data_IF_428067252133
#
_entry.id   IF_428067252133
#
_cell.length_a   1.000
_cell.length_b   1.000
_cell.length_c   1.000
_cell.angle_alpha   90.00
_cell.angle_beta   90.00
_cell.angle_gamma   90.00
#
_symmetry.space_group_name_H-M   'P 1'
#
loop_
_entity.id
_entity.type
_entity.pdbx_description
1 polymer ?
#
# COMPACT_ATOMS: atom_id res chain seq x y z
N UNK A 1 6.27 -9.86 -16.48
CA UNK A 1 4.93 -9.24 -16.21
C UNK A 1 4.35 -9.10 -14.81
N UNK A 2 4.19 -7.90 -14.31
CA UNK A 2 3.55 -8.30 -12.77
C UNK A 2 2.86 -8.24 -12.50
N UNK A 3 2.19 -9.38 -12.09
CA UNK A 3 0.52 -9.68 -11.22
C UNK A 3 -0.07 -8.16 -10.92
N UNK A 4 -1.48 -7.88 -11.39
CA UNK A 4 -2.50 -6.97 -11.41
C UNK A 4 -2.02 -5.40 -12.54
N UNK A 5 -0.83 -5.90 -13.11
CA UNK A 5 -0.79 -4.12 -14.13
C UNK A 5 -0.84 -4.76 -15.64
N UNK A 6 -1.41 -4.04 -16.17
CA UNK A 6 -2.54 -4.28 -17.36
C UNK A 6 -1.28 -4.57 -18.40
N UNK A 7 -1.54 -6.10 -18.84
CA UNK A 7 -0.63 -6.39 -19.79
C UNK A 7 -0.88 -6.32 -21.28
N UNK A 8 -1.73 -5.09 -21.56
CA UNK A 8 -2.18 -4.60 -23.17
C UNK A 8 -1.01 -4.04 -23.72
N UNK A 9 0.13 -3.53 -23.42
CA UNK A 9 1.20 -2.82 -23.72
C UNK A 9 2.13 -3.15 -24.49
N UNK A 10 2.41 -3.08 -26.12
CA UNK A 10 3.51 -3.18 -27.21
C UNK A 10 4.31 -2.42 -26.56
N UNK A 11 5.77 -2.77 -26.97
CA UNK A 11 7.05 -2.04 -26.22
C UNK A 11 7.04 -0.68 -27.06
N UNK A 12 6.20 -0.27 -28.33
CA UNK A 12 6.19 1.25 -28.83
C UNK A 12 4.71 1.45 -28.18
N UNK A 13 4.03 1.03 -28.10
CA UNK A 13 2.65 1.78 -27.00
C UNK A 13 3.26 2.21 -25.15
N UNK A 14 3.87 1.69 -24.59
CA UNK A 14 4.48 1.98 -23.86
C UNK A 14 5.92 3.23 -23.46
N UNK A 15 6.21 2.89 -24.71
CA UNK A 15 7.12 4.25 -25.08
C UNK A 15 6.35 5.23 -25.55
N UNK A 16 5.49 5.38 -26.30
CA UNK A 16 4.49 6.69 -26.49
C UNK A 16 3.70 6.74 -24.84
N UNK A 17 3.54 6.27 -23.91
CA UNK A 17 2.72 6.68 -22.76
C UNK A 17 3.92 7.64 -22.06
N UNK A 18 4.90 6.49 -22.06
CA UNK A 18 5.60 7.51 -21.43
C UNK A 18 6.45 8.93 -21.82
N UNK A 19 6.75 8.75 -23.32
CA UNK A 19 6.89 10.22 -23.72
C UNK A 19 5.89 11.50 -23.50
N UNK A 20 4.25 10.76 -23.31
CA UNK A 20 2.87 11.97 -22.60
C UNK A 20 3.45 12.60 -21.44
N UNK A 21 4.11 11.46 -20.48
CA UNK A 21 4.41 11.75 -19.38
C UNK A 21 5.41 12.33 -18.57
N UNK A 22 6.15 12.56 -19.95
CA UNK A 22 8.12 13.32 -19.33
C UNK A 22 7.57 13.95 -18.60
N UNK A 23 6.81 15.45 -19.78
CA UNK A 23 6.91 16.64 -19.49
C UNK A 23 5.83 16.96 -18.20
N UNK A 24 5.03 16.19 -17.80
CA UNK A 24 4.14 15.98 -17.08
C UNK A 24 4.98 16.28 -15.42
N UNK A 25 4.57 17.70 -14.54
CA UNK A 25 4.74 18.17 -13.42
C UNK A 25 3.73 17.14 -12.59
N UNK A 26 4.30 16.87 -10.91
CA UNK A 26 3.60 16.33 -10.22
C UNK A 26 2.15 17.39 -10.17
N UNK A 27 2.60 19.14 -10.15
CA UNK A 27 1.36 19.33 -9.83
C UNK A 27 -0.11 19.61 -10.99
N UNK A 28 0.54 19.25 -12.21
CA UNK A 28 -0.55 18.88 -13.28
C UNK A 28 -1.00 17.24 -12.97
N UNK A 29 -0.39 16.20 -12.41
CA UNK A 29 -0.83 15.19 -12.08
C UNK A 29 -2.03 14.84 -10.62
N UNK A 30 -1.67 15.88 -9.79
CA UNK A 30 -2.08 16.44 -8.99
C UNK A 30 -3.90 16.97 -9.08
N UNK A 31 -3.58 17.89 -9.89
CA UNK A 31 -4.59 18.66 -10.79
C UNK A 31 -5.92 17.39 -11.12
N UNK A 32 -5.30 16.41 -12.08
CA UNK A 32 -6.10 15.07 -12.66
C UNK A 32 -6.61 14.02 -12.00
N UNK A 33 -5.85 14.09 -10.47
CA UNK A 33 -6.39 13.33 -9.21
C UNK A 33 -7.46 13.96 -8.74
N UNK A 34 -7.39 14.62 -8.70
CA UNK A 34 -8.04 16.02 -7.73
C UNK A 34 -9.59 16.04 -8.82
N UNK A 35 -9.45 16.31 -9.83
CA UNK A 35 -10.56 16.44 -11.32
C UNK A 35 -11.41 14.96 -10.91
N UNK A 36 -10.39 13.59 -11.01
CA UNK A 36 -10.81 12.46 -11.02
C UNK A 36 -11.51 12.29 -9.43
N UNK A 37 -11.35 12.61 -7.90
CA UNK A 37 -12.06 11.93 -6.90
C UNK A 37 -13.24 13.19 -6.85
N UNK A 38 -13.19 14.03 -7.02
CA UNK A 38 -14.31 15.32 -7.16
C UNK A 38 -15.45 14.82 -7.84
N UNK A 39 -15.32 13.73 -9.23
CA UNK A 39 -16.07 13.24 -10.04
C UNK A 39 -16.56 11.95 -9.22
N UNK A 40 -15.97 11.43 -8.74
CA UNK A 40 -15.98 9.97 -8.23
C UNK A 40 -16.27 9.24 -6.78
N UNK A 41 -15.94 10.25 -6.10
CA UNK A 41 -16.19 10.37 -4.56
C UNK A 41 -17.49 10.51 -4.04
N UNK A 42 -18.73 11.29 -4.70
CA UNK A 42 -19.87 11.61 -4.51
C UNK A 42 -20.59 10.16 -4.69
N UNK A 43 -20.38 9.90 -5.82
CA UNK A 43 -20.86 8.34 -6.44
C UNK A 43 -20.07 7.52 -5.37
N UNK A 44 -19.26 7.25 -5.25
CA UNK A 44 -18.77 6.42 -4.38
C UNK A 44 -20.42 6.48 -2.55
N UNK A 45 -20.20 7.94 -2.29
CA UNK A 45 -20.65 7.92 -1.11
C UNK A 45 -22.20 7.89 -1.71
N UNK A 46 -22.64 8.17 -2.43
CA UNK A 46 -24.34 7.37 -2.74
C UNK A 46 -24.47 5.94 -2.98
N UNK A 47 -23.58 5.23 -2.90
CA UNK A 47 -23.64 3.49 -3.16
C UNK A 47 -22.89 2.94 -2.08
N UNK A 48 -22.76 3.81 -1.58
CA UNK A 48 -21.78 3.12 -0.10
C UNK A 48 -20.94 2.29 -0.41
N UNK A 49 -19.92 2.65 -1.60
CA UNK A 49 -18.58 2.14 -1.71
C UNK A 49 -17.42 3.01 -1.06
N UNK A 50 -16.37 2.30 -0.53
CA UNK A 50 -15.33 3.07 0.45
C UNK A 50 -14.17 2.58 -0.84
N UNK A 51 -13.65 3.88 -1.12
CA UNK A 51 -12.72 3.81 -2.13
C UNK A 51 -11.41 4.06 -1.48
N UNK A 52 -10.23 3.42 -1.66
CA UNK A 52 -9.25 3.26 -1.46
C UNK A 52 -7.78 2.89 -1.78
N UNK A 53 -7.67 4.36 -2.14
CA UNK A 53 -5.89 4.74 -3.29
C UNK A 53 -4.97 4.01 -2.62
N UNK A 54 -4.47 3.26 -3.56
CA UNK A 54 -2.92 2.53 -3.27
C UNK A 54 -2.11 3.19 -3.22
N UNK A 55 -0.60 3.32 -2.39
CA UNK A 55 0.54 4.38 -2.42
C UNK A 55 1.10 3.78 -3.49
N UNK A 56 2.15 4.47 -4.06
CA UNK A 56 2.77 4.55 -5.65
C UNK A 56 3.78 3.44 -5.25
N UNK A 57 4.14 2.31 -5.92
CA UNK A 57 5.55 1.38 -5.44
C UNK A 57 6.34 1.25 -6.75
N UNK A 58 7.70 1.39 -6.53
CA UNK A 58 8.41 1.98 -5.21
C UNK A 58 7.57 3.71 -5.07
N UNK A 59 7.56 4.39 -3.68
CA UNK A 59 7.46 5.63 -3.55
C UNK A 59 7.96 6.73 -3.74
N UNK A 60 8.76 6.48 -4.98
CA UNK A 60 9.57 7.72 -5.32
C UNK A 60 9.59 7.98 -6.75
N UNK A 61 9.37 9.22 -7.51
CA UNK A 61 9.76 9.06 -8.90
C UNK A 61 10.75 8.43 -9.53
N UNK A 62 10.51 7.67 -10.68
CA UNK A 62 11.58 6.79 -11.37
C UNK A 62 11.15 6.89 -13.15
N UNK A 63 12.28 7.05 -13.62
CA UNK A 63 12.26 7.17 -15.09
C UNK A 63 11.73 8.53 -15.23
N UNK A 64 11.70 9.42 -14.13
CA UNK A 64 11.69 10.82 -14.70
C UNK A 64 10.26 11.02 -14.83
N UNK A 65 9.49 10.38 -14.12
CA UNK A 65 7.74 10.42 -14.20
C UNK A 65 7.83 10.74 -12.70
N UNK A 66 6.68 11.77 -12.92
CA UNK A 66 5.63 11.54 -11.53
C UNK A 66 5.24 11.14 -10.64
N UNK A 67 5.29 10.78 -9.49
CA UNK A 67 4.33 9.86 -8.66
C UNK A 67 4.34 10.74 -6.94
N UNK A 68 2.85 10.94 -6.52
CA UNK A 68 1.86 11.71 -5.60
C UNK A 68 1.15 11.04 -4.60
N UNK A 69 1.62 9.92 -4.67
CA UNK A 69 1.18 9.27 -3.42
C UNK A 69 2.04 8.56 -2.54
N UNK A 70 3.00 8.96 -2.21
CA UNK A 70 4.43 8.26 -1.83
C UNK A 70 4.70 8.44 -0.36
N UNK A 71 4.16 9.36 0.38
CA UNK A 71 4.52 9.43 2.02
C UNK A 71 3.30 10.57 2.44
N UNK A 72 3.62 10.97 3.61
CA UNK A 72 2.72 11.41 4.65
C UNK A 72 1.84 12.57 4.27
N UNK A 73 2.86 13.76 3.90
CA UNK A 73 2.80 14.55 3.28
C UNK A 73 1.43 14.74 1.91
N UNK A 74 1.53 13.70 1.03
CA UNK A 74 0.76 13.43 0.01
C UNK A 74 -0.35 12.65 0.33
N UNK A 75 -0.37 11.94 1.23
CA UNK A 75 -1.61 11.29 1.71
C UNK A 75 -2.53 12.35 2.49
N UNK A 76 -1.82 13.20 3.53
CA UNK A 76 -2.54 14.42 3.62
C UNK A 76 -3.53 15.34 2.72
N UNK A 77 -2.75 15.68 1.97
CA UNK A 77 -3.33 15.98 0.96
C UNK A 77 -3.98 15.94 -0.19
N UNK A 78 -4.21 14.21 -0.90
CA UNK A 78 -4.79 13.43 -1.20
C UNK A 78 -6.20 13.24 -0.06
N UNK A 79 -6.28 13.18 0.78
CA UNK A 79 -7.34 12.91 2.06
C UNK A 79 -8.27 14.40 1.68
N UNK A 80 -7.43 15.56 1.62
CA UNK A 80 -8.45 16.29 2.04
C UNK A 80 -8.88 17.27 0.40
N UNK A 81 -8.36 16.78 -0.63
CA UNK A 81 -8.85 16.99 -2.16
C UNK A 81 -10.88 16.82 -1.79
N UNK A 82 -11.00 16.07 -0.88
CA UNK A 82 -12.49 15.30 -0.94
C UNK A 82 -11.90 14.62 0.46
N UNK A 83 -12.78 15.50 1.39
CA UNK A 83 -13.14 15.54 3.04
C UNK A 83 -14.35 14.32 3.44
N UNK A 84 -14.56 13.57 2.57
CA UNK A 84 -14.90 12.30 2.79
C UNK A 84 -14.87 11.11 3.22
N UNK A 85 -15.52 10.11 4.62
CA UNK A 85 -15.11 8.98 4.91
C UNK A 85 -15.10 7.81 3.79
N UNK A 86 -15.47 8.03 2.29
CA UNK A 86 -15.22 7.47 1.29
C UNK A 86 -14.34 7.71 0.18
N UNK A 87 -13.69 8.48 0.77
CA UNK A 87 -12.63 9.04 0.19
C UNK A 87 -11.14 8.34 1.41
N UNK A 88 -10.66 7.17 0.95
CA UNK A 88 -9.54 6.63 1.67
C UNK A 88 -8.58 5.41 1.05
N UNK A 89 -7.86 4.55 1.82
CA UNK A 89 -6.47 4.07 1.63
C UNK A 89 -6.63 2.33 1.21
N UNK A 90 -6.14 2.13 0.55
CA UNK A 90 -5.34 0.97 0.73
C UNK A 90 -3.89 1.04 1.34
N UNK A 91 -3.78 1.04 2.26
CA UNK A 91 -2.52 1.39 3.14
C UNK A 91 -1.78 0.11 2.90
N UNK A 92 -0.50 0.03 2.12
CA UNK A 92 0.46 -0.70 1.71
C UNK A 92 1.43 -0.44 2.39
N UNK A 93 1.96 -1.41 3.10
CA UNK A 93 2.93 -0.87 4.55
C UNK A 93 3.97 -1.29 3.79
N UNK A 94 4.22 -2.38 2.62
CA UNK A 94 5.50 -2.56 2.32
C UNK A 94 6.09 -1.83 1.31
N UNK A 95 4.89 -0.82 0.54
CA UNK A 95 5.03 -0.06 -0.87
C UNK A 95 5.47 1.59 0.33
N UNK A 96 4.88 1.58 0.99
CA UNK A 96 5.17 3.17 2.25
C UNK A 96 6.40 2.52 2.45
N UNK A 97 6.91 1.24 2.64
CA UNK A 97 8.08 1.12 3.54
C UNK A 97 8.73 0.68 3.18
N UNK A 98 9.45 0.79 1.49
CA UNK A 98 10.57 0.42 0.63
C UNK A 98 11.60 1.96 1.00
N UNK A 99 11.72 2.40 1.63
CA UNK A 99 12.54 2.97 2.51
C UNK A 99 12.55 3.34 3.67
N UNK A 100 13.34 4.60 4.38
CA UNK A 100 13.66 4.87 5.69
C UNK A 100 12.79 6.21 5.99
N UNK A 101 12.12 6.98 4.93
CA UNK A 101 11.77 8.04 5.01
C UNK A 101 10.39 8.46 5.40
N UNK A 102 9.20 7.29 5.50
CA UNK A 102 8.40 6.75 6.05
C UNK A 102 8.00 6.27 7.26
N UNK A 103 7.59 6.97 8.42
CA UNK A 103 7.02 5.93 9.41
C UNK A 103 6.01 5.45 9.44
N UNK A 104 6.25 3.90 8.79
CA UNK A 104 5.02 3.35 8.63
C UNK A 104 3.94 3.00 9.91
N UNK A 105 4.25 3.16 10.96
CA UNK A 105 3.74 2.64 12.26
C UNK A 105 2.70 3.93 12.78
N UNK A 106 3.41 5.33 12.88
CA UNK A 106 3.09 6.21 12.37
C UNK A 106 1.83 7.18 11.58
N UNK A 107 2.09 6.43 10.55
CA UNK A 107 1.33 7.07 9.72
C UNK A 107 -0.04 5.91 9.65
N UNK A 108 -0.06 4.71 9.83
CA UNK A 108 -1.14 3.36 10.27
C UNK A 108 -1.55 4.26 11.53
N UNK A 109 -0.90 4.90 12.60
CA UNK A 109 -1.69 4.80 13.25
C UNK A 109 -2.71 6.27 13.58
N UNK A 110 -2.07 7.37 12.56
CA UNK A 110 -2.82 8.52 12.06
C UNK A 110 -4.50 8.08 11.71
N UNK A 111 -3.39 7.19 10.55
CA UNK A 111 -5.14 6.72 9.32
C UNK A 111 -6.27 6.35 9.60
N UNK A 112 -5.83 5.05 10.24
CA UNK A 112 -6.67 4.18 11.29
C UNK A 112 -7.27 4.97 12.03
N UNK A 113 -7.13 5.43 12.91
CA UNK A 113 -7.87 6.29 13.80
C UNK A 113 -8.59 7.74 13.24
N UNK A 114 -8.51 7.98 11.78
CA UNK A 114 -9.59 8.12 11.45
C UNK A 114 -10.51 8.35 10.44
N UNK A 115 -10.30 6.64 10.60
CA UNK A 115 -11.31 5.85 9.65
C UNK A 115 -10.99 6.27 8.34
N UNK A 116 -9.70 6.20 8.30
CA UNK A 116 -9.34 6.68 6.79
C UNK A 116 -8.36 5.39 5.64
N UNK A 117 -8.34 4.36 6.80
CA UNK A 117 -7.56 2.89 5.87
C UNK A 117 -9.01 2.26 5.61
N UNK A 118 -9.53 1.78 4.55
CA UNK A 118 -10.76 0.78 4.46
C UNK A 118 -9.97 -0.22 3.98
N UNK A 119 -8.96 -0.31 3.17
CA UNK A 119 -8.01 -1.77 2.98
C UNK A 119 -6.42 -1.74 3.61
N UNK A 120 -5.94 -2.56 3.94
CA UNK A 120 -4.46 -2.85 4.06
C UNK A 120 -3.74 -4.04 3.56
N UNK A 121 -2.24 -3.79 2.85
CA UNK A 121 -1.77 -5.04 2.61
C UNK A 121 -0.89 -4.51 3.23
N UNK A 122 -0.76 -5.52 4.37
CA UNK A 122 0.13 -6.40 5.17
C UNK A 122 1.82 -7.33 4.75
N UNK A 123 2.55 -6.52 4.15
CA UNK A 123 3.60 -6.87 3.54
C UNK A 123 5.47 -6.86 4.25
N UNK A 124 6.19 -7.57 4.44
CA UNK A 124 7.53 -6.87 4.57
C UNK A 124 8.14 -6.76 3.71
N UNK A 125 9.45 -5.58 3.68
CA UNK A 125 10.43 -5.16 2.69
C UNK A 125 11.73 -5.62 3.53
N UNK A 126 12.75 -5.68 2.64
CA UNK A 126 13.97 -5.94 3.74
C UNK A 126 14.66 -4.60 2.47
N UNK A 127 15.03 -3.35 3.67
CA UNK A 127 16.15 -2.96 3.35
C UNK A 127 17.57 -2.97 2.62
N UNK A 128 18.38 -2.69 2.02
CA UNK A 128 19.27 -3.01 1.65
C UNK A 128 20.48 -1.97 2.22
N UNK A 129 21.74 -2.13 2.44
CA UNK A 129 23.19 -1.03 2.70
C UNK A 129 22.93 0.26 1.76
N UNK A 130 22.61 -0.59 0.14
CA UNK A 130 23.09 -0.17 -0.91
C UNK A 130 21.83 1.32 -0.78
N UNK A 131 20.49 1.15 -0.20
CA UNK A 131 19.54 1.85 -0.37
C UNK A 131 18.48 1.32 -1.73
N UNK A 132 18.26 0.39 -1.75
CA UNK A 132 17.24 -0.72 -2.30
C UNK A 132 16.77 -1.26 -1.02
N UNK A 133 16.04 -2.12 -1.87
CA UNK A 133 14.90 -3.17 -0.94
C UNK A 133 14.49 -4.32 -2.08
N UNK A 134 14.24 -5.75 -1.06
CA UNK A 134 13.27 -6.65 -1.77
C UNK A 134 12.23 -6.95 -1.17
N UNK A 135 11.35 -7.72 -1.72
CA UNK A 135 10.32 -8.10 -0.85
C UNK A 135 11.28 -9.61 0.00
N UNK A 136 10.34 -9.18 1.24
CA UNK A 136 11.04 -10.31 2.24
C UNK A 136 9.78 -11.31 3.11
N UNK A 137 10.06 -12.59 3.96
CA UNK A 137 9.22 -12.90 4.76
C UNK A 137 8.24 -12.14 5.37
N UNK A 138 6.96 -12.13 5.66
CA UNK A 138 6.25 -11.28 6.55
C UNK A 138 6.40 -11.42 7.92
N UNK A 139 7.62 -12.68 8.19
CA UNK A 139 7.91 -12.41 9.82
C UNK A 139 8.90 -11.36 10.14
N UNK A 140 8.68 -10.57 11.08
CA UNK A 140 9.36 -9.10 10.97
C UNK A 140 10.64 -9.56 10.90
N UNK A 141 11.65 -10.53 12.10
CA UNK A 141 12.83 -10.29 11.37
C UNK A 141 13.79 -10.74 10.62
N UNK A 142 12.94 -10.75 9.28
CA UNK A 142 13.40 -11.46 7.89
C UNK A 142 13.04 -10.38 7.04
N UNK A 143 12.74 -8.62 7.21
CA UNK A 143 12.20 -7.66 6.69
C UNK A 143 12.91 -6.63 7.71
N UNK A 144 12.60 -5.45 7.09
CA UNK A 144 13.02 -4.12 7.70
C UNK A 144 11.78 -3.12 8.47
N UNK A 145 10.20 -3.94 8.44
CA UNK A 145 9.68 -3.46 8.91
C UNK A 145 8.62 -4.54 10.05
N UNK A 146 8.55 -3.95 11.53
CA UNK A 146 8.22 -4.20 12.76
C UNK A 146 6.19 -5.02 12.17
N UNK A 147 5.98 -6.07 12.03
CA UNK A 147 4.49 -6.56 11.25
C UNK A 147 3.68 -6.73 13.02
N UNK A 148 4.59 -6.73 14.15
CA UNK A 148 3.66 -6.87 15.42
C UNK A 148 3.26 -5.26 15.95
N UNK A 149 4.21 -4.76 15.78
CA UNK A 149 3.55 -3.17 15.86
C UNK A 149 3.06 -2.91 15.16
N UNK A 150 2.68 -2.90 13.80
CA UNK A 150 1.65 -2.53 12.71
C UNK A 150 0.25 -3.09 12.77
N UNK A 151 0.43 -4.39 13.72
CA UNK A 151 -0.92 -5.15 14.02
C UNK A 151 -1.65 -4.18 14.93
N UNK A 152 -0.98 -3.82 16.42
CA UNK A 152 -0.93 -3.42 17.23
C UNK A 152 -1.48 -2.25 17.16
N UNK A 153 -0.94 -1.83 16.63
CA UNK A 153 -1.59 -0.45 16.32
C UNK A 153 -3.05 -0.03 15.23
N UNK A 154 -3.07 -1.21 14.51
CA UNK A 154 -4.55 -1.36 13.81
C UNK A 154 -5.19 -2.21 15.19
N UNK A 155 -5.07 -2.98 15.55
CA UNK A 155 -5.68 -4.07 17.26
C UNK A 155 -5.91 -2.54 17.20
N UNK A 156 -5.31 -1.64 18.31
CA UNK A 156 -5.80 -0.65 19.45
C UNK A 156 -6.89 0.68 18.85
N UNK A 157 -6.84 0.58 17.43
CA UNK A 157 -7.33 1.74 17.06
C UNK A 157 -8.69 0.83 16.56
N UNK A 158 -9.25 0.07 16.40
CA UNK A 158 -10.60 -1.05 16.46
C UNK A 158 -10.69 -0.86 15.04
N UNK A 159 -9.23 -1.68 14.19
CA UNK A 159 -9.38 -1.23 12.93
C UNK A 159 -10.48 -2.58 12.22
N UNK A 160 -11.50 -2.41 11.27
CA UNK A 160 -12.37 -3.68 11.43
C UNK A 160 -12.78 -3.54 9.79
N UNK A 161 -11.36 -3.03 8.58
CA UNK A 161 -11.56 -3.29 7.32
C UNK A 161 -10.55 -4.88 7.18
N UNK A 162 -10.07 -4.80 5.72
CA UNK A 162 -9.65 -5.90 5.57
C UNK A 162 -8.22 -6.00 5.40
N UNK A 163 -7.68 -7.12 5.68
CA UNK A 163 -6.36 -7.17 5.42
C UNK A 163 -5.75 -8.43 4.92
N UNK A 164 -4.80 -7.85 4.00
CA UNK A 164 -4.57 -9.14 2.76
C UNK A 164 -2.95 -9.47 3.12
N UNK A 165 -2.10 -10.15 3.39
CA UNK A 165 -0.94 -10.68 3.31
C UNK A 165 -0.16 -9.85 2.15
N UNK A 166 -0.86 -9.84 0.98
CA UNK A 166 -0.12 -9.10 -0.44
C UNK A 166 0.46 -10.20 -0.99
N UNK A 167 1.89 -9.54 -0.68
CA UNK A 167 3.13 -10.64 -1.72
C UNK A 167 3.69 -11.55 -0.51
N UNK A 168 4.32 -12.68 -1.10
CA UNK A 168 5.23 -13.39 -0.35
C UNK A 168 6.61 -14.33 -1.33
N UNK A 169 7.10 -15.02 -1.14
CA UNK A 169 8.32 -15.15 -1.70
C UNK A 169 7.80 -16.69 -2.61
N UNK A 170 9.02 -16.91 -3.44
CA UNK A 170 8.60 -18.13 -4.11
C UNK A 170 9.51 -19.00 -3.23
N UNK A 171 8.66 -20.19 -2.53
CA UNK A 171 9.34 -20.90 -1.90
C UNK A 171 8.97 -22.49 -2.41
N UNK A 172 9.66 -23.04 -1.68
CA UNK A 172 9.06 -24.77 -2.27
C UNK A 172 9.01 -25.68 -4.09
N UNK A 173 9.75 -24.92 -4.42
CA UNK A 173 9.70 -24.88 -6.03
C UNK A 173 8.51 -24.18 -6.85
N UNK A 174 7.65 -23.42 -6.18
CA UNK A 174 7.16 -22.96 -6.34
C UNK A 174 6.92 -21.95 -7.59
N UNK A 175 6.78 -22.14 -9.17
CA UNK A 175 6.28 -21.00 -10.22
C UNK A 175 5.48 -20.25 -10.20
N UNK A 176 5.39 -19.38 -10.78
CA UNK A 176 3.83 -18.08 -11.49
C UNK A 176 4.61 -16.61 -11.32
N UNK A 177 3.47 -16.26 -11.42
CA UNK A 177 3.64 -14.34 -10.96
C UNK A 177 4.01 -14.50 -9.97
N UNK A 178 5.97 -13.50 -9.62
CA UNK A 178 6.42 -12.69 -9.06
C UNK A 178 5.25 -12.24 -7.77
N UNK A 179 5.52 -12.84 -6.41
CA UNK A 179 4.78 -12.56 -4.97
C UNK A 179 3.85 -12.93 -4.68
N UNK A 180 2.98 -13.47 -5.83
CA UNK A 180 1.69 -14.06 -6.19
C UNK A 180 1.48 -15.40 -6.08
N UNK A 181 2.76 -16.16 -5.65
CA UNK A 181 2.83 -18.04 -5.02
C UNK A 181 1.49 -17.93 -3.79
N UNK A 182 1.59 -19.39 -3.60
CA UNK A 182 -0.07 -19.51 -2.56
C UNK A 182 0.98 -19.59 -1.11
N UNK A 183 2.11 -20.19 -1.28
CA UNK A 183 2.81 -20.86 -0.03
C UNK A 183 3.33 -20.10 0.73
N UNK A 184 4.09 -18.92 0.31
CA UNK A 184 4.52 -17.81 1.54
C UNK A 184 3.74 -16.75 1.76
N UNK A 185 2.49 -16.78 0.82
CA UNK A 185 1.41 -15.58 1.06
C UNK A 185 0.41 -16.16 2.33
N UNK A 186 -0.22 -17.48 2.21
CA UNK A 186 -0.19 -18.34 3.40
C UNK A 186 -0.10 -18.37 4.71
N UNK A 187 1.49 -18.61 4.43
CA UNK A 187 2.42 -18.54 5.79
C UNK A 187 2.06 -17.22 5.93
N UNK A 188 2.46 -16.05 5.56
CA UNK A 188 1.89 -14.54 5.63
C UNK A 188 0.72 -14.35 6.18
N UNK A 189 -0.72 -15.06 5.67
CA UNK A 189 -1.37 -14.64 6.43
C UNK A 189 -1.53 -15.76 7.56
N UNK A 190 -1.40 -16.60 7.66
CA UNK A 190 -1.47 -17.51 9.17
C UNK A 190 -0.52 -16.92 10.27
N UNK A 191 0.78 -15.60 9.72
CA UNK A 191 1.20 -15.06 11.24
C UNK A 191 0.67 -14.13 11.24
N UNK A 192 0.29 -13.36 10.90
CA UNK A 192 -0.89 -11.91 10.78
C UNK A 192 -1.40 -12.66 11.36
N UNK A 193 -3.09 -13.65 11.35
CA UNK A 193 -3.92 -14.00 12.10
C UNK A 193 -2.96 -14.66 13.56
N UNK A 194 -2.41 -15.05 13.84
CA UNK A 194 -1.94 -15.92 15.05
C UNK A 194 -1.17 -14.01 15.68
N UNK A 195 -0.88 -12.99 15.07
CA UNK A 195 -0.49 -11.88 15.59
C UNK A 195 -1.77 -11.13 16.41
N UNK A 196 -2.98 -11.38 15.13
CA UNK A 196 -4.36 -10.57 16.12
C UNK A 196 -5.09 -11.05 16.86
N UNK A 197 -4.95 -12.81 17.48
CA UNK A 197 -6.00 -13.58 18.50
C UNK A 197 -4.87 -12.97 19.43
N UNK A 198 -2.97 -13.28 19.37
CA UNK A 198 -2.58 -13.21 20.61
C UNK A 198 -2.66 -11.70 21.27
N UNK A 199 -2.70 -10.88 20.21
CA UNK A 199 -3.52 -9.35 20.66
C UNK A 199 -4.93 -9.29 21.62
N UNK A 200 -5.50 -10.02 20.96
CA UNK A 200 -7.03 -10.25 21.65
C UNK A 200 -7.01 -10.72 22.95
N UNK A 201 -6.07 -11.64 23.06
CA UNK A 201 -5.98 -12.26 24.49
C UNK A 201 -5.09 -11.85 25.79
N UNK A 202 -4.18 -10.80 25.14
CA UNK A 202 -3.52 -9.61 25.98
C UNK A 202 -4.10 -8.55 26.35
N UNK A 203 -4.63 -7.77 25.21
CA UNK A 203 -5.34 -6.53 25.62
C UNK A 203 -6.73 -6.22 25.82
N UNK A 204 -7.23 -7.45 25.76
CA UNK A 204 -8.77 -7.79 26.10
C UNK A 204 -9.16 -8.36 27.99
N UNK A 205 -7.99 -7.89 28.56
CA UNK A 205 -7.63 -8.63 29.72
C UNK A 205 -7.58 -7.29 30.41
#
# INVERSE_FOLDING_TARGET
VLPGWDTSYTKTGLKNIINEYLNMEEAQLWSNLEYFLKEIIPVAEENNIKMAIHPDDPPWPIFGLPRIVKNEEDIDRLLKIVDSKYNGLTFCTGSLGSGDFNDVVKMIDKYSAQNRIHFIHIRNVKLLDDGSFEESAHYSPKGSLDIVEIMKTLYQNKFDGYIRPDHGRMIWGETGKPGYGLYDRALGAMYLVGIWETLEKICNT
#
